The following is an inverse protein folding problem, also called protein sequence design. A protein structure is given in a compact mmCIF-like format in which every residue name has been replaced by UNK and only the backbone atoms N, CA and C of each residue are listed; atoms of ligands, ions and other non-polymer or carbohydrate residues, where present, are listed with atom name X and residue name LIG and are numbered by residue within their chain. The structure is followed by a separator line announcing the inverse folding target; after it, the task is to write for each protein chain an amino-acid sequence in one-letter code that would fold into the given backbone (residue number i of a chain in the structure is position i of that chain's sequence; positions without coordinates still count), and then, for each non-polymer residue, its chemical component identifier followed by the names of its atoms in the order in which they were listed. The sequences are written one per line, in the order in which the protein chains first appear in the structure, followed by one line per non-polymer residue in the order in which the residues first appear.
data_IF_133139328991
#
_entry.id   IF_133139328991
#
_cell.length_a   1.000
_cell.length_b   1.000
_cell.length_c   1.000
_cell.angle_alpha   90.00
_cell.angle_beta   90.00
_cell.angle_gamma   90.00
#
_symmetry.space_group_name_H-M   'P 1'
#
loop_
_entity.id
_entity.type
_entity.pdbx_description
1 polymer ?
#
# COMPACT_ATOMS: atom_id res chain seq x y z
N UNK A 1 59.72 -59.37 -17.33
CA UNK A 1 58.58 -60.31 -17.75
C UNK A 1 57.32 -59.31 -18.24
N UNK A 2 57.07 -57.78 -18.33
CA UNK A 2 56.07 -57.14 -18.58
C UNK A 2 55.66 -57.07 -19.61
N UNK A 3 57.22 -56.51 -20.15
CA UNK A 3 57.45 -56.02 -21.70
C UNK A 3 57.18 -56.54 -22.78
N UNK A 4 57.07 -57.71 -22.81
CA UNK A 4 56.79 -59.05 -23.58
C UNK A 4 55.70 -59.19 -24.23
N UNK A 5 54.43 -59.48 -23.26
CA UNK A 5 52.91 -58.89 -23.20
C UNK A 5 52.32 -57.66 -23.49
N UNK A 6 53.40 -56.73 -23.40
CA UNK A 6 52.66 -55.25 -24.37
C UNK A 6 52.85 -55.03 -25.44
N UNK A 7 54.02 -56.03 -26.15
CA UNK A 7 54.24 -55.34 -27.28
C UNK A 7 53.60 -56.27 -28.62
N UNK A 8 53.20 -57.68 -27.77
CA UNK A 8 52.55 -58.80 -28.68
C UNK A 8 50.91 -58.94 -28.33
N UNK A 9 50.29 -58.13 -27.69
CA UNK A 9 49.21 -58.44 -27.04
C UNK A 9 48.24 -58.22 -28.42
N UNK A 10 48.40 -58.09 -29.38
CA UNK A 10 47.42 -58.66 -30.67
C UNK A 10 47.59 -59.93 -31.32
N UNK A 11 49.38 -60.43 -31.13
CA UNK A 11 49.40 -61.81 -31.23
C UNK A 11 49.03 -63.05 -30.74
N UNK A 12 48.76 -62.39 -29.60
CA UNK A 12 48.45 -63.29 -28.34
C UNK A 12 46.82 -63.69 -28.43
N UNK A 13 46.26 -62.33 -28.46
CA UNK A 13 44.20 -62.51 -29.12
C UNK A 13 44.44 -62.97 -30.02
N UNK A 14 44.89 -63.16 -30.97
CA UNK A 14 44.60 -63.55 -32.22
C UNK A 14 44.78 -65.63 -31.94
N UNK A 15 45.92 -65.93 -31.27
CA UNK A 15 46.45 -66.78 -31.29
C UNK A 15 45.23 -67.49 -30.12
N UNK A 16 44.88 -66.85 -29.13
CA UNK A 16 43.41 -67.49 -28.08
C UNK A 16 42.53 -67.58 -29.08
N UNK A 17 41.66 -66.67 -29.92
CA UNK A 17 41.28 -66.36 -31.12
C UNK A 17 40.88 -67.71 -31.40
N UNK A 18 42.33 -68.11 -32.35
CA UNK A 18 42.41 -69.12 -33.65
C UNK A 18 42.17 -70.53 -32.69
N UNK A 19 42.65 -70.59 -31.19
CA UNK A 19 42.35 -72.18 -30.52
C UNK A 19 40.80 -72.06 -29.74
N UNK A 20 40.66 -70.57 -29.61
CA UNK A 20 39.04 -71.22 -29.95
C UNK A 20 38.15 -71.29 -31.07
N UNK A 21 38.42 -71.02 -31.87
CA UNK A 21 37.86 -71.16 -33.10
C UNK A 21 38.39 -73.09 -33.06
N UNK A 22 39.69 -73.42 -33.46
CA UNK A 22 39.50 -74.86 -33.66
C UNK A 22 39.01 -75.77 -32.19
N UNK A 23 39.04 -75.53 -31.43
CA UNK A 23 38.41 -76.33 -30.18
C UNK A 23 36.64 -76.02 -30.65
N UNK A 24 36.50 -74.71 -31.36
CA UNK A 24 34.98 -75.34 -32.13
C UNK A 24 35.13 -75.82 -32.77
N UNK A 25 35.71 -75.75 -34.00
CA UNK A 25 35.65 -76.49 -35.10
C UNK A 25 35.68 -78.16 -35.08
N UNK A 26 36.61 -78.72 -34.12
CA UNK A 26 37.02 -79.63 -33.64
C UNK A 26 35.33 -80.16 -32.90
N UNK A 27 34.68 -79.45 -31.72
CA UNK A 27 33.84 -79.75 -31.17
C UNK A 27 32.31 -80.03 -32.45
N UNK A 28 32.70 -79.67 -33.55
CA UNK A 28 31.65 -79.30 -34.84
C UNK A 28 32.36 -80.60 -35.56
N UNK A 29 33.24 -81.10 -36.06
CA UNK A 29 33.56 -82.54 -36.37
C UNK A 29 33.20 -83.84 -35.98
N UNK A 30 33.20 -83.94 -34.38
CA UNK A 30 32.66 -84.96 -33.64
C UNK A 30 30.84 -85.08 -33.68
N UNK A 31 30.68 -84.97 -35.11
CA UNK A 31 28.73 -85.43 -34.73
C UNK A 31 28.12 -85.69 -33.57
N UNK A 32 27.51 -85.40 -32.92
CA UNK A 32 26.43 -86.03 -32.25
C UNK A 32 26.98 -86.67 -30.88
N UNK A 33 27.32 -86.12 -29.82
CA UNK A 33 26.99 -86.11 -27.98
C UNK A 33 27.66 -85.03 -27.73
N UNK A 34 27.62 -83.55 -27.80
CA UNK A 34 28.14 -82.92 -27.18
C UNK A 34 27.21 -82.03 -26.33
N UNK A 35 26.23 -82.52 -25.23
CA UNK A 35 24.77 -81.97 -24.75
C UNK A 35 25.64 -81.25 -22.97
N UNK A 36 27.01 -82.40 -22.88
CA UNK A 36 27.39 -81.74 -21.43
C UNK A 36 28.53 -80.56 -21.45
N UNK A 37 29.29 -80.83 -22.86
CA UNK A 37 30.21 -79.59 -22.54
C UNK A 37 29.78 -78.62 -22.98
N UNK A 38 29.13 -78.06 -23.75
CA UNK A 38 28.92 -76.88 -24.72
C UNK A 38 27.64 -76.10 -23.20
N UNK A 39 26.90 -77.06 -22.65
CA UNK A 39 26.36 -76.62 -21.15
C UNK A 39 27.39 -76.41 -20.17
N UNK A 40 28.37 -76.67 -19.96
CA UNK A 40 29.52 -76.50 -18.98
C UNK A 40 29.65 -75.34 -19.21
N UNK A 41 30.39 -74.57 -20.40
CA UNK A 41 30.90 -73.19 -20.76
C UNK A 41 30.22 -72.35 -20.83
N UNK A 42 28.51 -72.76 -21.94
CA UNK A 42 27.59 -71.49 -22.04
C UNK A 42 26.89 -71.30 -20.63
N UNK A 43 26.65 -71.99 -19.40
CA UNK A 43 25.62 -71.28 -18.49
C UNK A 43 26.34 -70.55 -17.52
N UNK A 44 27.63 -69.96 -17.70
CA UNK A 44 28.32 -69.09 -16.48
C UNK A 44 28.10 -68.17 -17.48
N UNK A 45 28.10 -67.85 -18.84
CA UNK A 45 28.00 -66.81 -19.57
C UNK A 45 26.85 -66.41 -19.79
N UNK A 46 25.56 -67.20 -19.53
CA UNK A 46 24.06 -66.71 -19.58
C UNK A 46 23.64 -66.53 -18.72
N UNK A 47 24.32 -66.54 -17.45
CA UNK A 47 24.20 -66.41 -15.92
C UNK A 47 24.92 -64.59 -15.72
N UNK A 48 25.92 -64.79 -16.34
CA UNK A 48 26.21 -63.17 -16.65
C UNK A 48 25.52 -62.19 -17.21
N UNK A 49 24.96 -62.87 -18.31
CA UNK A 49 24.06 -61.67 -19.22
C UNK A 49 22.80 -61.64 -18.45
N UNK A 50 22.24 -62.55 -17.57
CA UNK A 50 20.90 -62.43 -16.89
C UNK A 50 21.21 -61.06 -15.94
N UNK A 51 22.37 -61.44 -15.12
CA UNK A 51 22.69 -60.28 -14.23
C UNK A 51 23.17 -59.02 -14.39
N UNK A 52 23.50 -58.76 -15.77
CA UNK A 52 24.12 -57.97 -15.94
C UNK A 52 22.85 -56.93 -16.74
N UNK A 53 22.04 -57.70 -17.23
CA UNK A 53 20.50 -57.16 -17.79
C UNK A 53 19.68 -56.67 -16.68
N UNK A 54 19.82 -57.44 -15.76
CA UNK A 54 18.61 -56.82 -14.82
C UNK A 54 19.68 -55.55 -13.43
N UNK A 55 20.94 -56.01 -13.63
CA UNK A 55 21.68 -54.54 -13.01
C UNK A 55 21.50 -53.33 -13.52
N UNK A 56 21.64 -53.22 -15.20
CA UNK A 56 21.76 -51.93 -16.36
C UNK A 56 19.64 -51.64 -15.75
N UNK A 57 18.97 -53.03 -16.35
CA UNK A 57 17.59 -52.03 -16.01
C UNK A 57 17.22 -51.74 -14.70
N UNK A 58 17.98 -52.13 -13.52
CA UNK A 58 17.38 -51.11 -12.22
C UNK A 58 18.62 -49.80 -12.17
N UNK A 59 19.19 -49.86 -12.92
CA UNK A 59 20.30 -48.41 -13.27
C UNK A 59 19.35 -47.39 -14.11
N UNK A 60 18.94 -48.13 -14.69
CA UNK A 60 17.93 -47.27 -16.08
C UNK A 60 16.83 -47.07 -15.65
N UNK A 61 16.35 -47.87 -14.52
CA UNK A 61 15.21 -47.51 -13.90
C UNK A 61 14.81 -46.83 -12.71
N UNK A 62 16.37 -46.51 -12.10
CA UNK A 62 17.01 -45.87 -11.06
C UNK A 62 17.27 -43.99 -11.93
N UNK A 63 17.36 -44.11 -12.58
CA UNK A 63 18.10 -42.57 -13.89
C UNK A 63 16.53 -42.02 -14.20
N UNK A 64 15.52 -42.91 -14.50
CA UNK A 64 14.28 -42.26 -15.00
C UNK A 64 13.17 -42.66 -13.84
N UNK A 65 13.43 -42.47 -13.23
CA UNK A 65 12.84 -42.46 -11.78
C UNK A 65 13.09 -40.94 -11.33
N UNK A 66 14.76 -40.93 -11.13
CA UNK A 66 14.84 -39.74 -10.29
C UNK A 66 14.50 -38.70 -11.10
N UNK A 67 14.67 -38.32 -12.60
CA UNK A 67 14.47 -36.99 -13.50
C UNK A 67 12.93 -37.10 -13.52
N UNK A 68 12.00 -37.86 -13.79
CA UNK A 68 10.86 -37.94 -13.19
C UNK A 68 10.29 -37.41 -11.72
N UNK A 69 10.61 -38.36 -10.70
CA UNK A 69 10.72 -37.15 -9.82
C UNK A 69 10.72 -35.72 -9.68
N UNK A 70 12.03 -35.23 -9.77
CA UNK A 70 12.58 -33.53 -10.33
C UNK A 70 11.59 -33.35 -11.07
N UNK A 71 11.11 -33.53 -12.41
CA UNK A 71 10.27 -32.90 -12.84
C UNK A 71 9.01 -32.56 -12.22
N UNK A 72 8.09 -33.50 -11.68
CA UNK A 72 7.07 -33.70 -10.87
C UNK A 72 6.76 -32.67 -9.67
N UNK A 73 8.41 -32.74 -8.89
CA UNK A 73 8.26 -31.70 -7.74
C UNK A 73 8.43 -30.37 -8.21
N UNK A 74 9.31 -30.09 -9.70
CA UNK A 74 8.89 -28.59 -10.18
C UNK A 74 7.40 -28.27 -10.53
N UNK A 75 6.91 -29.58 -11.71
CA UNK A 75 5.52 -29.02 -11.57
C UNK A 75 4.63 -28.93 -10.10
N UNK A 76 4.67 -29.57 -9.31
CA UNK A 76 3.85 -29.53 -7.89
C UNK A 76 4.75 -28.31 -7.22
N UNK A 77 5.71 -27.53 -7.73
CA UNK A 77 6.30 -25.88 -6.90
C UNK A 77 5.43 -25.19 -8.28
N UNK A 78 5.56 -25.43 -9.40
CA UNK A 78 4.53 -24.15 -10.30
C UNK A 78 3.26 -24.46 -10.01
N UNK A 79 2.74 -25.70 -10.21
CA UNK A 79 1.36 -25.41 -9.68
C UNK A 79 0.92 -24.75 -8.10
N UNK A 80 1.74 -24.73 -7.39
CA UNK A 80 1.47 -24.66 -5.50
C UNK A 80 1.98 -22.71 -5.97
N UNK A 81 2.66 -22.44 -6.66
CA UNK A 81 2.84 -21.01 -6.82
C UNK A 81 1.77 -20.05 -7.49
N UNK A 82 0.89 -21.26 -8.77
CA UNK A 82 0.06 -20.39 -9.48
C UNK A 82 -1.19 -20.45 -8.45
N UNK A 83 -1.33 -21.58 -8.04
CA UNK A 83 -2.50 -21.72 -6.83
C UNK A 83 -2.36 -20.85 -5.43
N UNK A 84 -1.04 -20.47 -5.43
CA UNK A 84 -0.85 -19.12 -4.37
C UNK A 84 -1.21 -18.15 -4.90
N UNK A 85 -0.70 -17.39 -6.17
CA UNK A 85 -1.25 -16.61 -6.68
C UNK A 85 -3.16 -16.30 -6.87
N UNK A 86 -3.55 -17.55 -7.26
CA UNK A 86 -5.07 -17.23 -7.45
C UNK A 86 -5.76 -16.98 -6.07
N UNK A 87 -5.00 -17.94 -5.17
CA UNK A 87 -5.55 -17.12 -3.65
C UNK A 87 -5.34 -16.12 -3.23
N UNK A 88 -4.46 -15.60 -3.59
CA UNK A 88 -4.25 -13.99 -3.59
C UNK A 88 -4.88 -13.32 -4.00
N UNK A 89 -4.89 -13.29 -5.69
CA UNK A 89 -6.30 -12.31 -6.73
C UNK A 89 -7.29 -12.46 -6.13
N UNK A 90 -7.99 -13.68 -5.77
CA UNK A 90 -9.53 -14.08 -4.92
C UNK A 90 -9.28 -13.68 -3.63
N UNK A 91 -8.92 -13.14 -2.76
CA UNK A 91 -8.50 -12.25 -1.40
C UNK A 91 -8.66 -10.68 -1.77
N UNK A 92 -8.13 -10.45 -2.67
CA UNK A 92 -8.28 -8.87 -3.18
C UNK A 92 -9.63 -8.87 -3.59
N UNK A 93 -9.95 -9.62 -4.60
CA UNK A 93 -11.73 -9.23 -5.48
C UNK A 93 -12.22 -9.20 -4.32
N UNK A 94 -12.33 -10.29 -3.00
CA UNK A 94 -12.88 -10.52 -2.58
C UNK A 94 -13.31 -9.42 -1.19
N UNK A 95 -12.03 -8.38 -1.35
CA UNK A 95 -11.92 -7.23 -0.40
C UNK A 95 -12.64 -5.99 -1.35
N UNK A 96 -11.93 -6.08 -2.63
CA UNK A 96 -13.37 -5.15 -3.27
C UNK A 96 -14.76 -4.86 -3.29
N UNK A 97 -14.66 -6.33 -3.74
CA UNK A 97 -16.65 -6.65 -3.59
C UNK A 97 -17.06 -6.59 -2.07
N UNK A 98 -16.52 -6.34 -1.04
CA UNK A 98 -16.67 -6.31 0.42
C UNK A 98 -16.86 -4.37 0.42
N UNK A 99 -15.75 -4.05 0.17
CA UNK A 99 -15.58 -2.59 0.34
C UNK A 99 -16.45 -1.78 -0.94
N UNK A 100 -16.63 -2.83 -2.28
CA UNK A 100 -17.97 -1.87 -2.89
C UNK A 100 -18.87 -2.03 -2.66
N UNK A 101 -19.50 -2.90 -1.72
CA UNK A 101 -20.96 -3.38 -0.90
C UNK A 101 -21.28 -1.96 0.07
N UNK A 102 -20.12 -2.27 0.88
CA UNK A 102 -20.23 -0.85 2.20
C UNK A 102 -19.98 0.17 1.06
N UNK A 103 -19.74 0.99 0.29
CA UNK A 103 -20.17 1.89 -0.08
C UNK A 103 -21.40 1.96 -1.21
N UNK A 104 -22.50 1.56 -1.24
CA UNK A 104 -23.23 1.22 -1.47
C UNK A 104 -24.30 1.35 -0.82
N UNK A 105 -23.89 0.73 0.00
CA UNK A 105 -25.10 1.37 1.55
C UNK A 105 -24.56 2.69 1.76
N UNK A 106 -23.63 3.24 1.78
CA UNK A 106 -23.26 4.68 2.37
C UNK A 106 -24.58 5.35 0.80
N UNK A 107 -24.42 5.01 -0.42
CA UNK A 107 -24.86 5.64 -1.38
C UNK A 107 -26.29 5.37 -1.21
N UNK A 108 -26.47 4.33 -0.94
CA UNK A 108 -28.48 3.93 -0.67
C UNK A 108 -28.72 4.64 0.59
N UNK A 109 -27.76 5.14 1.39
CA UNK A 109 -28.64 5.72 3.05
C UNK A 109 -28.65 7.33 2.58
N UNK A 110 -27.62 7.88 1.40
CA UNK A 110 -27.60 8.93 1.72
C UNK A 110 -27.86 9.00 0.34
N UNK A 111 -29.05 9.18 -0.62
CA UNK A 111 -29.36 8.94 -2.26
C UNK A 111 -29.26 10.57 -2.32
N UNK A 112 -29.15 11.51 -1.48
CA UNK A 112 -28.75 13.03 -1.80
C UNK A 112 -27.86 13.43 -2.14
N UNK A 113 -26.85 12.75 -1.81
CA UNK A 113 -25.52 13.24 -1.58
C UNK A 113 -24.71 12.92 -3.58
N UNK A 114 -23.53 13.41 -4.26
CA UNK A 114 -22.94 13.38 -5.35
C UNK A 114 -21.86 12.46 -4.42
N UNK A 115 -21.56 11.23 -4.95
CA UNK A 115 -20.29 10.68 -4.51
C UNK A 115 -19.54 10.04 -5.58
N UNK A 116 -18.18 10.32 -4.98
CA UNK A 116 -17.08 9.53 -6.28
C UNK A 116 -17.31 8.44 -6.62
N UNK A 117 -16.61 7.98 -6.90
CA UNK A 117 -16.55 6.15 -7.34
C UNK A 117 -15.25 6.02 -6.38
N UNK A 118 -15.30 4.86 -5.97
CA UNK A 118 -13.97 4.51 -4.86
C UNK A 118 -12.56 5.02 -5.23
N UNK A 119 -12.06 5.86 -4.03
CA UNK A 119 -11.34 6.34 -4.36
C UNK A 119 -9.65 5.65 -3.72
N UNK A 120 -8.88 5.13 -4.78
CA UNK A 120 -7.49 3.86 -3.73
C UNK A 120 -6.57 5.08 -3.19
N UNK A 121 -5.86 4.76 -1.49
CA UNK A 121 -4.56 5.11 -1.45
C UNK A 121 -3.66 4.58 -2.49
N UNK A 122 -2.64 6.10 -2.88
CA UNK A 122 -1.91 5.56 -3.91
C UNK A 122 -0.51 5.78 -2.54
N UNK A 123 -0.39 6.45 -1.73
CA UNK A 123 0.89 6.56 -0.71
C UNK A 123 0.35 7.85 0.29
N UNK A 124 1.44 7.68 1.14
CA UNK A 124 1.02 8.82 2.23
C UNK A 124 2.05 9.58 2.37
N UNK A 125 1.56 11.26 2.89
CA UNK A 125 2.96 12.04 2.83
C UNK A 125 3.76 12.10 4.10
N UNK A 126 5.20 11.91 3.31
CA UNK A 126 6.72 12.02 4.05
C UNK A 126 6.47 12.70 5.21
N UNK A 127 6.90 12.15 6.44
CA UNK A 127 7.07 13.49 7.81
C UNK A 127 5.84 14.14 8.18
N UNK A 128 5.01 13.69 7.90
CA UNK A 128 3.64 13.93 8.54
C UNK A 128 3.02 13.35 9.56
N UNK A 129 2.69 14.07 10.35
CA UNK A 129 2.64 12.94 11.67
C UNK A 129 0.72 13.03 11.93
N UNK A 130 0.26 13.18 11.30
CA UNK A 130 -1.12 13.53 11.22
C UNK A 130 -1.83 12.45 10.18
N UNK A 131 -1.18 11.61 9.36
CA UNK A 131 -1.28 10.62 8.35
C UNK A 131 -1.67 10.88 6.86
N UNK A 132 -1.67 12.07 6.68
CA UNK A 132 -2.27 12.40 5.66
C UNK A 132 -1.62 11.66 4.44
N UNK A 133 -2.72 11.66 3.15
CA UNK A 133 -2.49 10.65 2.27
C UNK A 133 -2.63 10.76 0.64
N UNK A 134 -2.49 10.19 -0.06
CA UNK A 134 -2.62 10.47 -1.36
C UNK A 134 -3.85 9.57 -2.08
N UNK A 135 -4.99 10.02 -2.51
CA UNK A 135 -5.64 9.34 -3.50
C UNK A 135 -5.04 9.39 -5.17
N UNK A 136 -6.31 8.05 -5.81
CA UNK A 136 -5.76 7.92 -7.35
C UNK A 136 -6.52 8.93 -8.38
N UNK A 137 -7.51 9.75 -7.56
CA UNK A 137 -8.78 10.83 -7.98
C UNK A 137 -8.15 12.19 -7.64
N UNK A 138 -8.57 12.98 -8.79
CA UNK A 138 -8.20 14.32 -8.90
C UNK A 138 -9.27 15.50 -9.85
N UNK A 139 -9.04 16.16 -9.87
CA UNK A 139 -9.91 17.60 -10.59
C UNK A 139 -10.44 16.77 -11.80
N UNK A 140 -9.81 16.01 -12.74
CA UNK A 140 -10.64 15.66 -13.96
C UNK A 140 -11.69 14.70 -13.45
N UNK A 141 -11.87 13.70 -12.07
CA UNK A 141 -12.64 13.19 -11.21
C UNK A 141 -13.52 13.62 -10.92
N UNK A 142 -13.86 15.34 -11.25
CA UNK A 142 -14.79 16.38 -10.08
C UNK A 142 -14.20 16.86 -8.82
N UNK A 143 -13.25 16.29 -8.06
CA UNK A 143 -12.32 16.33 -6.72
C UNK A 143 -12.03 18.04 -6.69
N UNK A 144 -12.78 18.47 -5.31
CA UNK A 144 -12.13 19.86 -5.39
C UNK A 144 -11.87 19.95 -4.19
N UNK A 145 -11.16 21.33 -3.96
CA UNK A 145 -10.53 21.68 -2.84
C UNK A 145 -11.79 21.48 -1.20
N UNK A 146 -11.00 21.09 -0.10
CA UNK A 146 -11.95 20.73 1.12
C UNK A 146 -13.64 19.70 0.38
N UNK A 147 -13.02 19.19 -0.29
CA UNK A 147 -14.43 17.79 -0.72
C UNK A 147 -14.03 16.88 0.87
N UNK A 148 -14.82 16.69 1.73
CA UNK A 148 -15.13 15.92 2.41
C UNK A 148 -14.67 14.06 1.83
N UNK A 149 -13.65 13.35 2.98
CA UNK A 149 -13.81 12.36 2.66
C UNK A 149 -14.08 11.25 3.68
N UNK A 150 -15.00 10.14 3.34
CA UNK A 150 -15.36 9.57 4.34
C UNK A 150 -15.41 7.90 3.80
N UNK A 151 -15.28 7.09 5.18
CA UNK A 151 -15.90 5.56 4.59
C UNK A 151 -17.30 4.95 4.91
N UNK A 152 -17.11 3.87 4.84
CA UNK A 152 -18.92 3.49 5.25
C UNK A 152 -18.82 3.55 6.91
N UNK A 153 -17.65 3.39 7.95
CA UNK A 153 -17.38 3.33 9.27
C UNK A 153 -17.32 4.74 9.74
N UNK A 154 -17.18 5.87 9.49
CA UNK A 154 -16.72 7.32 9.47
C UNK A 154 -16.43 8.18 8.24
N UNK A 155 -15.92 9.54 9.13
CA UNK A 155 -15.45 10.65 8.56
C UNK A 155 -13.87 10.07 8.44
N UNK A 156 -13.04 10.40 7.57
CA UNK A 156 -11.10 10.24 7.45
C UNK A 156 -10.87 11.50 7.42
N UNK A 157 -11.31 12.84 6.77
CA UNK A 157 -10.51 14.02 6.43
C UNK A 157 -11.39 15.17 5.62
N UNK A 158 -11.07 15.69 5.05
CA UNK A 158 -11.06 16.52 3.74
C UNK A 158 -9.97 16.34 2.55
N UNK A 159 -10.25 16.36 1.19
CA UNK A 159 -9.29 17.17 0.32
C UNK A 159 -8.42 18.71 0.75
N UNK A 160 -6.75 18.51 1.06
CA UNK A 160 -6.44 19.47 1.34
C UNK A 160 -5.41 20.10 0.08
N UNK A 161 -5.65 19.23 -0.67
CA UNK A 161 -4.61 19.48 -2.56
C UNK A 161 -5.41 18.50 -3.25
N UNK A 162 -5.77 19.27 -4.53
CA UNK A 162 -6.03 18.53 -5.66
C UNK A 162 -5.27 19.29 -6.84
N UNK A 163 -4.66 17.82 -7.34
CA UNK A 163 -4.24 17.43 -9.04
C UNK A 163 -5.14 17.11 -9.99
N UNK A 164 -4.64 17.31 -11.19
CA UNK A 164 -5.55 16.92 -12.42
C UNK A 164 -5.76 15.13 -11.77
N UNK A 165 -4.86 14.29 -11.57
CA UNK A 165 -4.93 12.51 -11.24
C UNK A 165 -5.10 12.28 -10.12
N UNK A 166 -4.39 13.11 -8.91
CA UNK A 166 -4.47 13.09 -7.54
C UNK A 166 -4.58 13.85 -6.87
N UNK A 167 -5.15 13.85 -5.40
CA UNK A 167 -5.55 14.61 -4.66
C UNK A 167 -4.92 14.50 -3.16
N UNK A 168 -4.37 15.23 -2.19
CA UNK A 168 -3.86 14.94 -1.27
C UNK A 168 -5.29 15.12 0.08
N UNK A 169 -4.86 13.74 1.24
CA UNK A 169 -6.33 14.09 2.17
C UNK A 169 -5.51 14.64 3.54
N UNK A 170 -6.47 15.11 3.94
CA UNK A 170 -5.99 15.72 5.35
C UNK A 170 -7.07 15.26 6.42
N UNK A 171 -6.10 14.33 7.24
CA UNK A 171 -7.06 13.47 8.04
C UNK A 171 -7.58 14.29 9.29
N UNK A 172 -8.19 13.82 10.05
CA UNK A 172 -9.36 14.54 11.35
C UNK A 172 -8.35 15.14 12.46
N UNK A 173 -7.16 13.90 12.08
CA UNK A 173 -6.08 14.17 13.30
C UNK A 173 -5.14 15.65 13.22
N UNK A 174 -5.96 16.06 12.06
CA UNK A 174 -4.66 17.43 11.32
C UNK A 174 -5.30 18.46 12.43
N UNK A 175 -4.44 19.19 13.21
CA UNK A 175 -4.58 20.50 14.17
C UNK A 175 -5.20 21.30 12.72
N UNK A 176 -5.23 21.49 11.31
CA UNK A 176 -5.29 22.16 10.20
C UNK A 176 -6.81 22.15 10.02
N UNK A 177 -7.80 21.44 10.98
CA UNK A 177 -8.85 20.94 10.63
C UNK A 177 -10.05 21.24 11.58
N UNK A 178 -10.51 21.74 11.89
CA UNK A 178 -11.86 22.10 12.59
C UNK A 178 -12.93 21.68 11.87
N UNK A 179 -13.81 20.86 12.79
CA UNK A 179 -15.16 20.39 12.23
C UNK A 179 -16.12 20.60 13.40
N UNK A 180 -16.92 21.03 12.94
CA UNK A 180 -18.19 20.77 13.83
C UNK A 180 -19.18 19.25 13.92
N UNK A 181 -18.88 19.21 15.28
CA UNK A 181 -19.16 17.83 16.00
C UNK A 181 -20.19 17.78 17.17
N UNK A 182 -21.13 16.85 16.99
CA UNK A 182 -22.63 16.77 18.19
C UNK A 182 -22.43 15.24 18.80
N UNK A 183 -22.79 14.95 19.75
CA UNK A 183 -23.52 13.95 20.62
C UNK A 183 -24.60 13.14 19.44
N UNK A 184 -24.28 11.78 19.68
CA UNK A 184 -25.59 10.88 18.84
C UNK A 184 -26.58 11.57 19.40
N UNK A 185 -27.06 11.76 20.83
CA UNK A 185 -28.00 12.29 21.32
C UNK A 185 -28.55 13.36 21.40
N UNK A 186 -27.48 14.27 20.60
CA UNK A 186 -27.53 15.97 20.03
C UNK A 186 -27.47 16.55 21.61
N UNK A 187 -27.17 16.39 22.53
CA UNK A 187 -27.68 17.33 24.01
C UNK A 187 -26.42 17.66 23.66
N UNK A 188 -24.95 17.52 23.37
CA UNK A 188 -23.34 18.47 23.34
C UNK A 188 -23.22 18.68 22.22
N UNK A 189 -22.77 19.80 21.99
CA UNK A 189 -21.70 20.08 20.35
C UNK A 189 -19.99 21.01 21.09
N UNK A 190 -19.85 20.63 20.02
CA UNK A 190 -18.26 21.43 20.09
C UNK A 190 -17.50 21.77 18.98
N UNK A 191 -16.48 21.51 18.79
CA UNK A 191 -15.15 21.49 17.67
C UNK A 191 -14.33 20.60 17.49
N UNK A 192 -14.34 19.75 16.44
CA UNK A 192 -13.25 18.08 16.81
C UNK A 192 -11.66 18.91 16.31
N UNK A 193 -10.99 18.92 16.61
CA UNK A 193 -9.46 19.32 16.04
C UNK A 193 -8.94 18.18 16.27
N UNK A 194 -7.58 17.88 15.27
CA UNK A 194 -6.29 17.01 15.80
C UNK A 194 -5.50 17.62 16.70
N UNK A 195 -4.53 16.92 17.71
CA UNK A 195 -3.52 17.47 18.42
C UNK A 195 -2.55 16.68 18.22
N UNK A 196 -1.18 17.33 18.19
CA UNK A 196 0.24 16.69 17.64
C UNK A 196 0.19 15.25 18.60
N UNK A 197 -0.24 15.95 20.20
CA UNK A 197 -0.26 14.73 21.59
C UNK A 197 -0.52 13.11 20.98
N UNK A 198 -1.75 13.77 20.47
CA UNK A 198 -2.61 12.44 20.34
C UNK A 198 -2.69 11.79 18.62
N UNK A 199 -1.96 12.24 17.78
CA UNK A 199 -1.70 12.26 16.56
C UNK A 199 -1.01 10.44 16.20
N UNK A 200 -0.42 9.97 17.57
CA UNK A 200 0.78 8.84 17.34
C UNK A 200 -0.51 7.56 17.47
N UNK A 201 -1.63 7.99 18.12
CA UNK A 201 -2.59 7.09 18.42
C UNK A 201 -4.00 7.16 17.33
N UNK A 202 -3.94 8.20 16.90
CA UNK A 202 -4.85 8.09 15.50
C UNK A 202 -5.62 8.97 15.91
N UNK A 203 -6.19 9.24 17.95
CA UNK A 203 -6.77 9.95 18.41
C UNK A 203 -7.20 11.86 17.90
N UNK A 204 -7.99 12.46 17.98
CA UNK A 204 -8.60 13.83 18.34
C UNK A 204 -9.41 14.29 19.40
N UNK A 205 -9.66 15.34 19.26
CA UNK A 205 -10.36 15.71 20.48
C UNK A 205 -11.86 17.00 20.38
N UNK A 206 -12.26 16.85 21.09
CA UNK A 206 -13.28 17.76 20.95
C UNK A 206 -13.81 18.63 21.93
N UNK A 207 -13.27 20.43 21.75
CA UNK A 207 -13.13 21.19 22.96
C UNK A 207 -15.17 22.23 22.88
N UNK A 208 -14.46 22.85 23.27
CA UNK A 208 -15.46 23.82 23.71
C UNK A 208 -16.86 23.03 24.28
N UNK A 209 -16.37 21.99 25.30
CA UNK A 209 -17.66 21.20 26.13
C UNK A 209 -18.16 22.02 27.11
N UNK A 210 -19.59 22.36 27.33
CA UNK A 210 -19.43 22.92 28.61
C UNK A 210 -19.28 22.45 29.89
N UNK A 211 -19.31 23.19 30.91
CA UNK A 211 -18.57 22.26 32.13
C UNK A 211 -19.14 21.33 32.53
N UNK A 212 -20.81 21.08 32.36
CA UNK A 212 -21.83 20.11 32.93
C UNK A 212 -22.41 19.70 31.76
N UNK A 213 -21.04 19.29 31.16
CA UNK A 213 -21.56 18.74 29.84
C UNK A 213 -22.53 16.50 30.45
N UNK A 214 -22.88 16.19 29.46
CA UNK A 214 -23.71 15.44 29.75
C UNK A 214 -22.60 13.80 29.31
N UNK A 215 -21.42 14.33 28.32
CA UNK A 215 -21.23 13.27 27.93
C UNK A 215 -20.73 12.68 28.40
N UNK A 216 -20.47 10.89 28.23
CA UNK A 216 -19.73 10.09 29.30
C UNK A 216 -18.65 9.24 27.66
N UNK A 217 -17.50 8.71 28.63
CA UNK A 217 -16.89 7.43 28.00
C UNK A 217 -17.60 6.79 27.40
N UNK A 218 -17.53 6.48 26.09
CA UNK A 218 -18.16 5.37 25.24
C UNK A 218 -19.55 6.06 24.08
N UNK A 219 -19.89 7.37 24.56
CA UNK A 219 -20.47 7.97 23.59
C UNK A 219 -20.26 8.45 22.25
N UNK A 220 -20.82 7.87 21.39
CA UNK A 220 -20.71 8.25 19.88
C UNK A 220 -20.71 9.48 19.51
N UNK A 221 -19.79 10.43 19.20
CA UNK A 221 -20.17 11.38 18.39
C UNK A 221 -20.17 11.95 16.57
N UNK A 222 -20.34 12.50 16.50
CA UNK A 222 -21.04 12.30 14.93
C UNK A 222 -21.05 14.13 14.14
N UNK A 223 -20.72 14.41 13.28
CA UNK A 223 -20.82 15.45 12.68
C UNK A 223 -21.81 16.31 13.03
N UNK A 224 -21.51 17.63 13.13
CA UNK A 224 -22.79 18.77 13.31
C UNK A 224 -23.27 19.47 12.41
N UNK A 225 -22.57 19.52 10.86
CA UNK A 225 -22.87 20.21 9.67
C UNK A 225 -22.28 21.30 9.74
N UNK A 226 -22.32 21.91 11.19
CA UNK A 226 -21.37 23.43 11.06
C UNK A 226 -20.69 23.54 10.42
N UNK A 227 -20.97 24.84 9.75
CA UNK A 227 -19.68 25.20 8.85
C UNK A 227 -19.44 24.89 7.53
N UNK A 228 -20.29 24.02 7.16
CA UNK A 228 -20.59 23.28 5.80
C UNK A 228 -19.34 22.52 4.86
N UNK A 229 -18.29 22.01 6.34
CA UNK A 229 -17.39 21.53 5.05
C UNK A 229 -17.24 19.88 5.54
N UNK A 230 -18.76 19.58 6.32
CA UNK A 230 -19.11 17.77 6.54
C UNK A 230 -20.89 18.17 6.58
N UNK A 231 -21.35 16.88 5.75
CA UNK A 231 -23.07 16.80 5.87
C UNK A 231 -22.89 16.84 7.45
N UNK A 232 -24.08 16.78 7.81
CA UNK A 232 -24.69 16.39 9.39
C UNK A 232 -24.89 14.94 9.72
N UNK A 233 -24.67 14.14 10.52
CA UNK A 233 -24.58 12.68 10.84
C UNK A 233 -23.68 12.11 10.73
N UNK A 234 -22.65 11.66 10.21
CA UNK A 234 -21.46 10.92 9.73
C UNK A 234 -20.75 10.81 11.19
N UNK A 235 -20.54 9.75 11.53
CA UNK A 235 -20.05 9.41 12.54
C UNK A 235 -18.61 9.53 12.28
N UNK A 236 -17.83 10.15 13.62
CA UNK A 236 -16.60 10.51 14.17
C UNK A 236 -16.02 9.46 15.01
N UNK A 237 -16.46 8.95 15.92
CA UNK A 237 -15.80 7.97 16.71
C UNK A 237 -17.02 8.04 17.90
N UNK A 238 -16.30 7.33 19.16
CA UNK A 238 -16.54 7.37 20.56
C UNK A 238 -15.73 8.43 21.45
N UNK A 239 -16.28 8.59 22.31
CA UNK A 239 -15.55 9.25 23.74
C UNK A 239 -14.54 8.43 24.72
N UNK A 240 -13.38 8.79 24.36
CA UNK A 240 -12.47 7.64 24.97
C UNK A 240 -12.35 8.39 26.75
N UNK A 241 -12.21 9.43 26.87
CA UNK A 241 -11.94 10.28 28.27
C UNK A 241 -12.40 11.62 27.80
N UNK A 242 -12.53 12.31 29.29
CA UNK A 242 -13.25 13.82 29.41
C UNK A 242 -12.02 14.17 30.20
N UNK A 243 -11.49 15.77 29.74
CA UNK A 243 -10.53 16.25 30.44
C UNK A 243 -11.09 18.01 30.97
N UNK A 244 -10.47 18.28 31.38
CA UNK A 244 -11.08 19.92 31.90
C UNK A 244 -9.40 20.24 30.87
N UNK A 245 -10.10 21.78 30.67
CA UNK A 245 -9.11 22.63 29.63
C UNK A 245 -8.47 23.51 30.71
N UNK A 246 -6.99 23.72 30.57
CA UNK A 246 -6.33 24.43 31.66
C UNK A 246 -6.63 25.67 32.16
N UNK A 247 -7.76 26.30 31.36
CA UNK A 247 -8.17 27.73 31.86
C UNK A 247 -9.67 27.45 33.18
N UNK A 248 -9.39 25.98 33.32
CA UNK A 248 -11.11 25.38 34.06
C UNK A 248 -12.35 25.88 34.01
N UNK A 249 -12.33 26.72 32.54
CA UNK A 249 -13.89 27.26 31.94
C UNK A 249 -14.39 26.14 31.38
N UNK A 250 -13.81 25.38 30.37
CA UNK A 250 -14.56 23.92 29.67
C UNK A 250 -13.54 23.01 30.27
N UNK A 251 -14.69 22.12 29.23
CA UNK A 251 -13.75 20.37 28.85
C UNK A 251 -13.52 19.96 27.80
N UNK A 252 -12.32 19.31 27.23
CA UNK A 252 -12.66 18.52 25.64
C UNK A 252 -12.68 16.92 26.07
N UNK A 253 -13.21 16.52 25.42
CA UNK A 253 -13.37 14.98 25.24
C UNK A 253 -11.99 14.56 24.43
N UNK A 254 -11.31 13.43 24.15
CA UNK A 254 -10.32 12.82 23.93
C UNK A 254 -11.96 11.86 22.80
N UNK A 255 -10.83 11.71 22.02
CA UNK A 255 -12.02 10.45 20.68
C UNK A 255 -11.10 9.73 20.02
N UNK A 256 -11.84 8.50 20.22
CA UNK A 256 -11.22 7.51 19.30
C UNK A 256 -12.07 7.46 17.93
N UNK A 257 -10.98 7.69 16.76
CA UNK A 257 -11.79 7.60 15.41
C UNK A 257 -12.80 6.40 14.95
N UNK A 258 -13.74 6.05 14.48
CA UNK A 258 -14.31 4.90 14.05
C UNK A 258 -13.77 4.70 13.22
N UNK A 259 -12.95 5.04 12.18
CA UNK A 259 -12.00 4.40 11.10
C UNK A 259 -11.04 4.30 11.58
N UNK A 260 -10.58 2.78 10.94
CA UNK A 260 -8.91 2.37 11.66
C UNK A 260 -8.07 2.98 10.48
N UNK A 261 -7.85 4.04 10.44
CA UNK A 261 -6.59 4.41 9.49
C UNK A 261 -5.33 3.52 9.18
N UNK A 262 -5.02 2.71 9.81
CA UNK A 262 -4.10 1.82 9.69
C UNK A 262 -4.26 1.02 8.76
N UNK A 263 -5.94 0.32 8.42
CA UNK A 263 -6.23 -0.64 7.65
C UNK A 263 -6.57 0.08 6.61
N UNK A 264 -6.79 1.43 6.19
CA UNK A 264 -7.09 2.21 5.33
C UNK A 264 -6.43 2.06 3.39
N UNK A 265 -7.57 1.30 2.79
CA UNK A 265 -7.15 0.58 1.67
C UNK A 265 -7.71 2.21 0.61
N UNK A 266 -9.14 2.31 0.91
CA UNK A 266 -9.71 3.11 -0.02
C UNK A 266 -10.85 3.71 0.85
N UNK A 267 -11.17 5.38 0.47
CA UNK A 267 -11.75 6.14 0.25
C UNK A 267 -13.34 6.62 -0.37
N UNK A 268 -14.26 7.18 -0.52
CA UNK A 268 -15.09 8.08 -0.75
C UNK A 268 -14.57 9.59 -0.96
N UNK A 269 -14.82 10.51 -1.73
CA UNK A 269 -15.24 11.68 -1.48
C UNK A 269 -16.94 12.21 -1.92
N UNK A 270 -17.32 13.02 -0.98
CA UNK A 270 -18.63 13.61 -1.31
C UNK A 270 -18.18 14.91 -2.15
N UNK A 271 -18.53 14.73 -3.39
CA UNK A 271 -18.17 15.84 -4.29
C UNK A 271 -19.48 17.01 -4.30
N UNK A 272 -20.61 16.79 -3.84
CA UNK A 272 -21.86 17.87 -3.87
C UNK A 272 -23.08 17.25 -2.63
N UNK A 273 -23.51 17.93 -1.76
CA UNK A 273 -24.27 17.56 -0.81
C UNK A 273 -24.78 19.18 -0.23
N UNK A 274 -26.33 19.08 0.10
CA UNK A 274 -27.03 19.58 0.76
C UNK A 274 -26.18 21.09 1.94
N UNK A 275 -26.17 22.23 1.89
CA UNK A 275 -25.07 23.03 3.20
C UNK A 275 -23.88 22.85 2.23
N UNK A 276 -23.28 22.56 1.52
CA UNK A 276 -21.72 22.56 1.13
C UNK A 276 -21.53 23.91 1.07
N UNK A 277 -20.59 24.75 1.81
CA UNK A 277 -19.71 25.98 1.58
C UNK A 277 -21.01 26.71 2.28
N UNK A 278 -21.63 26.67 2.65
CA UNK A 278 -22.27 27.55 3.89
C UNK A 278 -21.34 28.07 4.82
N UNK A 279 -20.63 28.84 4.75
CA UNK A 279 -19.91 29.50 5.62
C UNK A 279 -20.57 30.50 6.32
N UNK A 280 -21.11 30.16 7.34
CA UNK A 280 -21.65 31.06 8.22
C UNK A 280 -20.23 32.68 8.82
N UNK A 281 -20.09 32.99 7.94
CA UNK A 281 -19.05 34.40 8.04
C UNK A 281 -20.11 34.96 8.48
N UNK A 282 -19.97 35.73 10.05
CA UNK A 282 -20.80 36.97 10.15
C UNK A 282 -20.42 37.55 8.94
N UNK A 283 -21.28 38.81 8.55
CA UNK A 283 -21.40 39.91 7.44
C UNK A 283 -20.54 40.69 8.05
N UNK A 284 -19.63 40.84 9.00
CA UNK A 284 -19.51 42.11 9.86
C UNK A 284 -17.76 42.44 9.58
N UNK A 285 -17.07 41.37 9.08
CA UNK A 285 -15.72 41.92 8.64
C UNK A 285 -15.31 41.89 7.04
N UNK A 286 -16.76 42.04 6.40
CA UNK A 286 -16.04 42.67 4.92
C UNK A 286 -16.64 43.82 4.79
N UNK A 287 -15.46 45.04 5.19
CA UNK A 287 -15.74 46.17 4.90
C UNK A 287 -14.31 47.12 5.28
N UNK A 288 -12.89 46.80 5.30
CA UNK A 288 -12.25 47.64 4.80
C UNK A 288 -11.60 47.67 3.49
N UNK A 289 -12.13 47.68 2.49
CA UNK A 289 -12.04 48.36 1.41
C UNK A 289 -11.61 49.70 1.71
N UNK A 290 -10.46 49.66 1.68
CA UNK A 290 -9.66 51.20 1.34
C UNK A 290 -10.21 51.87 -0.15
N UNK A 291 -11.44 52.47 -0.48
CA UNK A 291 -11.34 52.85 -1.35
C UNK A 291 -10.52 54.04 -1.86
N UNK A 292 -9.30 54.17 -2.02
CA UNK A 292 -8.55 54.69 -2.53
C UNK A 292 -9.30 55.75 -3.78
N UNK A 293 -10.72 56.32 -3.19
CA UNK A 293 -10.95 57.59 -4.21
C UNK A 293 -9.65 58.62 -4.57
N UNK A 294 -9.41 58.58 -6.11
CA UNK A 294 -8.34 59.24 -6.45
C UNK A 294 -9.46 60.69 -7.02
N UNK A 295 -8.96 61.64 -6.06
CA UNK A 295 -9.79 62.83 -6.55
C UNK A 295 -8.90 63.16 -7.75
N UNK A 296 -9.23 63.61 -8.51
CA UNK A 296 -8.61 64.09 -9.98
C UNK A 296 -9.12 65.33 -9.77
N UNK A 297 -7.97 66.48 -8.81
CA UNK A 297 -8.00 67.89 -9.18
C UNK A 297 -7.76 68.52 -10.01
N UNK A 298 -8.09 68.72 -11.33
CA UNK A 298 -7.64 69.28 -12.49
C UNK A 298 -7.30 70.90 -12.09
N UNK A 299 -6.11 71.18 -11.59
CA UNK A 299 -5.31 72.82 -11.29
C UNK A 299 -4.47 73.38 -12.68
N UNK A 300 -4.34 74.09 -13.14
CA UNK A 300 -4.01 75.24 -14.25
C UNK A 300 -2.54 75.15 -13.86
N UNK A 301 -1.51 75.06 -14.88
CA UNK A 301 -0.30 75.62 -15.13
C UNK A 301 -0.11 77.02 -13.54
N UNK A 302 1.43 76.88 -13.07
CA UNK A 302 2.23 78.05 -13.33
C UNK A 302 3.73 76.93 -12.76
N UNK A 303 4.60 77.38 -13.56
CA UNK A 303 5.83 77.10 -13.73
C UNK A 303 6.87 77.59 -12.63
N UNK A 304 7.28 76.58 -12.04
CA UNK A 304 8.84 77.09 -11.67
C UNK A 304 9.93 76.10 -10.86
N UNK A 305 11.03 75.81 -11.55
CA UNK A 305 12.31 74.95 -11.65
C UNK A 305 12.33 74.62 -10.06
N UNK A 306 12.47 73.51 -9.44
CA UNK A 306 13.07 73.44 -7.68
C UNK A 306 13.95 72.29 -7.75
N UNK A 307 15.40 72.15 -8.20
CA UNK A 307 16.45 71.76 -8.52
C UNK A 307 16.00 70.59 -7.14
N UNK A 308 15.91 69.66 -7.00
CA UNK A 308 15.97 68.64 -5.82
C UNK A 308 17.15 68.19 -5.70
N UNK A 309 18.25 68.30 -5.26
CA UNK A 309 19.39 67.26 -4.92
C UNK A 309 19.71 66.21 -4.25
N UNK A 310 19.52 64.76 -4.53
CA UNK A 310 19.36 63.39 -3.83
C UNK A 310 20.83 63.30 -3.08
N UNK A 311 20.70 63.27 -1.77
CA UNK A 311 21.81 63.22 -1.00
C UNK A 311 21.94 61.32 -0.48
N UNK A 312 22.83 60.55 -1.59
CA UNK A 312 22.80 58.99 -1.29
C UNK A 312 23.66 59.03 -0.01
N UNK A 313 23.35 58.68 1.32
CA UNK A 313 23.95 57.89 2.38
C UNK A 313 24.23 57.06 2.82
N UNK A 314 25.66 56.45 1.85
CA UNK A 314 26.30 55.08 2.12
C UNK A 314 26.95 54.91 3.39
N UNK A 315 26.38 54.31 4.17
CA UNK A 315 26.90 53.81 5.15
C UNK A 315 28.35 52.71 5.33
N UNK A 316 29.21 53.42 5.10
CA UNK A 316 30.31 52.49 5.38
C UNK A 316 30.96 51.86 6.42
N UNK A 317 31.33 50.08 6.35
CA UNK A 317 31.52 49.59 7.83
C UNK A 317 32.95 49.82 7.83
N UNK A 318 32.79 50.33 9.09
CA UNK A 318 34.98 49.84 9.52
C UNK A 318 34.85 49.30 10.24
N UNK A 319 36.00 48.64 10.25
CA UNK A 319 36.26 46.88 11.08
C UNK A 319 37.78 48.13 11.67
N UNK A 320 37.29 47.79 13.42
CA UNK A 320 38.72 48.45 14.30
C UNK A 320 38.79 47.06 15.05
N UNK A 321 40.05 46.77 15.01
CA UNK A 321 41.09 45.44 15.97
C UNK A 321 41.65 46.56 16.58
N UNK A 322 41.88 45.81 18.05
CA UNK A 322 42.36 46.25 18.90
C UNK A 322 42.24 45.71 20.27
N UNK A 323 43.20 44.63 20.58
CA UNK A 323 44.49 44.46 21.68
C UNK A 323 43.92 44.89 23.32
N UNK A 324 43.52 43.94 24.02
CA UNK A 324 44.65 44.02 24.96
C UNK A 324 43.68 42.55 25.48
#
# INVERSE_FOLDING_TARGET
MGDFFKRNRLRFLLCILALLIGVLLYAAMQGGQTTGVMGVVLNPLRQVTQTVSEQAERLVTAFTNQTSYQTENDRLKEENAALKNKLLDYEDTKQQLTELEKFMGIKKEHADYVLSDPCSIIGYVTNDPFHSFIINKGSDDGIELQDPVVTAEGIVGIISNVSNTYSTVETICSPKLSIGAMSATGSDTGILEGEISLAADYQCRMIYLERDTKLQEGDLIKTSGTGGLFPQGYLIGSVDHLELMDSGLSKYAVLNPAVNFDALTSVMVILDYDGKGAETIPEDQTAVQTTVTAETTTLAETTTETTTTVTVLTTGTEAANGQN
#
